data_IF_133079298501
#
_entry.id   IF_133079298501
#
_cell.length_a   1.000
_cell.length_b   1.000
_cell.length_c   1.000
_cell.angle_alpha   90.00
_cell.angle_beta   90.00
_cell.angle_gamma   90.00
#
_symmetry.space_group_name_H-M   'P 1'
#
loop_
_entity.id
_entity.type
_entity.pdbx_description
1 polymer ?
#
# COMPACT_ATOMS: atom_id res chain seq x y z
N UNK A 1 0.60 -14.18 3.70
CA UNK A 1 1.56 -13.44 4.91
C UNK A 1 2.50 -13.55 4.26
N UNK A 2 3.67 -13.06 3.99
CA UNK A 2 4.90 -12.74 2.87
C UNK A 2 6.08 -13.00 3.91
N UNK A 3 5.67 -13.01 5.58
CA UNK A 3 7.15 -12.35 6.28
C UNK A 3 7.33 -14.15 6.55
N UNK A 4 6.36 -15.00 7.14
CA UNK A 4 6.43 -16.11 7.36
C UNK A 4 6.75 -17.45 6.14
N UNK A 5 6.73 -17.15 5.18
CA UNK A 5 6.82 -17.46 3.69
C UNK A 5 8.25 -17.00 3.74
N UNK A 6 8.89 -15.87 3.87
CA UNK A 6 10.42 -15.80 3.58
C UNK A 6 11.54 -16.24 4.88
N UNK A 7 11.15 -16.15 5.93
CA UNK A 7 11.50 -17.25 6.96
C UNK A 7 11.96 -18.33 6.74
N UNK A 8 10.81 -19.46 6.69
CA UNK A 8 10.92 -20.49 6.03
C UNK A 8 11.50 -20.63 5.00
N UNK A 9 11.31 -20.01 3.44
CA UNK A 9 13.05 -19.92 2.73
C UNK A 9 14.16 -19.87 3.43
N UNK A 10 14.59 -18.71 3.68
CA UNK A 10 15.62 -18.38 4.48
C UNK A 10 16.46 -19.85 5.14
N UNK A 11 15.64 -20.34 6.47
CA UNK A 11 15.83 -21.67 6.94
C UNK A 11 16.33 -22.60 6.34
N UNK A 12 15.36 -23.07 5.36
CA UNK A 12 15.74 -24.37 4.46
C UNK A 12 16.75 -23.76 3.29
N UNK A 13 17.46 -22.50 3.06
CA UNK A 13 17.80 -22.71 2.19
C UNK A 13 18.95 -21.28 2.08
N UNK A 14 19.64 -22.05 3.24
CA UNK A 14 20.58 -20.22 3.65
C UNK A 14 21.02 -19.52 2.95
N UNK A 15 21.88 -20.87 2.18
CA UNK A 15 22.86 -20.25 0.74
C UNK A 15 22.39 -19.64 -0.05
N UNK A 16 21.24 -19.67 -0.13
CA UNK A 16 20.54 -19.14 -1.46
C UNK A 16 19.89 -17.56 -1.21
N UNK A 17 19.63 -16.52 -2.32
CA UNK A 17 19.27 -15.31 -2.27
C UNK A 17 17.80 -15.36 -2.47
N UNK A 18 16.95 -14.99 -2.08
CA UNK A 18 15.48 -14.84 -2.57
C UNK A 18 15.20 -13.59 -4.00
N UNK A 19 15.05 -13.81 -4.82
CA UNK A 19 14.38 -12.62 -5.43
C UNK A 19 12.62 -12.55 -6.06
N UNK A 20 11.95 -11.81 -5.25
CA UNK A 20 10.68 -11.75 -5.51
C UNK A 20 10.04 -10.82 -6.64
N UNK A 21 9.91 -11.74 -7.46
CA UNK A 21 9.42 -11.17 -9.26
C UNK A 21 8.04 -10.46 -9.39
N UNK A 22 7.37 -10.71 -8.55
CA UNK A 22 6.01 -9.83 -8.58
C UNK A 22 5.42 -9.98 -6.62
N UNK A 23 4.84 -8.69 -6.36
CA UNK A 23 4.38 -8.21 -5.18
C UNK A 23 3.84 -7.56 -5.75
N UNK A 24 2.31 -6.81 -4.73
CA UNK A 24 1.02 -5.93 -4.84
C UNK A 24 -0.04 -6.31 -4.69
N UNK A 25 -0.93 -5.43 -5.07
CA UNK A 25 -2.64 -5.44 -4.54
C UNK A 25 -3.00 -4.71 -5.55
N UNK A 26 -4.60 -4.81 -5.79
CA UNK A 26 -5.51 -3.96 -6.37
C UNK A 26 -5.68 -3.03 -5.36
N UNK A 27 -6.82 -1.98 -6.39
CA UNK A 27 -7.23 -0.88 -5.71
C UNK A 27 -8.38 -0.62 -6.71
N UNK A 28 -9.00 -0.59 -6.38
CA UNK A 28 -10.49 0.74 -7.08
C UNK A 28 -10.57 2.08 -6.33
N UNK A 29 -10.67 3.03 -6.94
CA UNK A 29 -10.43 4.04 -6.71
C UNK A 29 -12.04 4.90 -6.20
N UNK A 30 -12.72 3.93 -7.12
CA UNK A 30 -14.25 4.18 -6.34
C UNK A 30 -14.69 3.33 -5.03
N UNK A 31 -13.90 2.49 -4.65
CA UNK A 31 -14.16 1.91 -3.67
C UNK A 31 -13.28 2.34 -2.25
N UNK A 32 -14.63 2.73 -1.48
CA UNK A 32 -13.52 3.49 -0.35
C UNK A 32 -13.71 2.71 1.29
N UNK A 33 -13.36 2.57 2.01
CA UNK A 33 -13.71 1.94 3.39
C UNK A 33 -12.62 2.41 4.55
N UNK A 34 -12.81 2.99 5.76
CA UNK A 34 -12.06 3.09 7.04
C UNK A 34 -11.20 1.76 7.89
N UNK A 35 -12.03 0.86 7.32
CA UNK A 35 -11.77 -0.07 7.74
C UNK A 35 -12.15 -1.90 6.71
N UNK A 36 -10.71 -2.26 7.04
CA UNK A 36 -10.57 -3.69 6.27
C UNK A 36 -11.25 -4.47 6.46
N UNK A 37 -11.63 -5.30 7.79
CA UNK A 37 -12.19 -6.14 8.50
C UNK A 37 -12.17 -7.30 7.88
N UNK A 38 -13.16 -8.28 8.12
CA UNK A 38 -12.81 -9.75 7.04
C UNK A 38 -13.88 -9.36 5.62
N UNK A 39 -14.34 -8.10 5.47
CA UNK A 39 -14.29 -7.39 3.77
C UNK A 39 -13.20 -7.87 2.80
N UNK A 40 -12.18 -8.26 2.74
CA UNK A 40 -11.31 -8.79 2.01
C UNK A 40 -11.00 -10.19 1.69
N UNK A 41 -11.99 -10.16 1.15
CA UNK A 41 -11.90 -11.68 0.54
C UNK A 41 -11.14 -11.59 -0.81
N UNK A 42 -10.30 -12.88 -0.83
CA UNK A 42 -9.70 -13.14 -2.57
C UNK A 42 -10.77 -13.18 -3.09
N UNK A 43 -10.54 -12.07 -4.60
CA UNK A 43 -11.59 -12.72 -5.80
C UNK A 43 -13.14 -12.36 -5.62
N UNK A 44 -13.24 -11.45 -4.90
CA UNK A 44 -14.01 -10.34 -4.69
C UNK A 44 -14.03 -9.50 -5.42
N UNK A 45 -15.05 -8.13 -5.65
CA UNK A 45 -15.23 -6.99 -6.56
C UNK A 45 -14.81 -6.12 -5.79
N UNK A 46 -14.74 -5.94 -4.56
CA UNK A 46 -13.99 -5.00 -3.74
C UNK A 46 -13.10 -4.99 -3.23
N UNK A 47 -12.16 -4.14 -3.75
CA UNK A 47 -10.82 -3.68 -3.42
C UNK A 47 -10.47 -2.35 -3.53
N UNK A 48 -10.45 -1.87 -2.08
CA UNK A 48 -10.52 -0.38 -1.56
C UNK A 48 -9.42 -0.13 -1.62
N UNK A 49 -8.92 1.03 -1.79
CA UNK A 49 -7.56 1.90 -2.16
C UNK A 49 -6.72 1.37 -0.99
N UNK A 50 -7.22 1.49 0.47
CA UNK A 50 -6.82 1.18 1.70
C UNK A 50 -6.12 0.10 1.78
N UNK A 51 -6.54 -1.07 1.15
CA UNK A 51 -6.57 -2.08 1.59
C UNK A 51 -4.94 -2.64 0.29
N UNK A 52 -5.12 -1.94 -1.03
CA UNK A 52 -3.94 -1.60 -1.68
C UNK A 52 -2.54 -1.32 -0.63
N UNK A 53 -2.83 0.03 -0.07
CA UNK A 53 -1.73 0.96 0.69
C UNK A 53 -1.25 0.13 2.05
N UNK A 54 -2.45 -0.40 2.50
CA UNK A 54 -2.01 -1.31 3.99
C UNK A 54 -1.11 -2.52 3.46
N UNK A 55 -1.24 -3.02 2.73
CA UNK A 55 -0.64 -4.38 1.67
C UNK A 55 0.62 -4.27 1.51
N UNK A 56 0.96 -2.84 0.77
CA UNK A 56 2.40 -2.71 0.34
C UNK A 56 3.27 -1.92 1.27
N UNK A 57 2.77 -1.02 2.76
CA UNK A 57 3.38 -0.92 3.82
C UNK A 57 3.73 -2.05 4.58
N UNK A 58 3.23 -3.45 4.54
CA UNK A 58 3.05 -4.30 4.93
C UNK A 58 4.49 -5.12 4.35
N UNK A 59 4.33 -5.56 3.02
CA UNK A 59 5.01 -6.09 2.21
C UNK A 59 6.45 -5.07 2.14
N UNK A 60 6.19 -4.17 2.01
CA UNK A 60 8.29 -3.59 1.69
C UNK A 60 8.15 -3.34 2.85
N UNK A 61 7.84 -3.51 4.42
CA UNK A 61 8.55 -3.54 5.98
C UNK A 61 9.28 -4.90 6.20
N UNK A 62 8.41 -5.73 5.19
CA UNK A 62 9.43 -7.15 5.36
C UNK A 62 10.47 -7.26 4.43
N UNK A 63 10.28 -6.80 3.10
CA UNK A 63 11.39 -6.77 1.98
C UNK A 63 12.41 -6.22 2.55
N UNK A 64 12.09 -4.70 3.27
CA UNK A 64 13.14 -3.79 3.48
C UNK A 64 13.70 -4.79 4.80
N UNK A 65 13.35 -5.33 5.68
CA UNK A 65 14.11 -5.90 6.88
C UNK A 65 14.45 -6.81 6.87
N UNK A 66 14.51 -7.84 5.43
CA UNK A 66 14.98 -9.20 4.85
C UNK A 66 16.16 -9.47 4.20
N UNK A 67 17.59 -9.27 4.76
CA UNK A 67 18.79 -9.50 3.54
C UNK A 67 18.89 -10.31 2.78
N UNK A 68 18.05 -11.49 3.17
CA UNK A 68 18.12 -12.48 2.02
C UNK A 68 16.94 -12.63 1.22
N UNK A 69 16.63 -11.52 1.03
CA UNK A 69 15.84 -10.89 -0.20
C UNK A 69 16.58 -9.35 -1.17
N UNK A 70 16.76 -10.15 -2.09
CA UNK A 70 18.16 -9.02 -2.78
C UNK A 70 17.39 -8.24 -3.70
N UNK A 71 16.31 -8.78 -4.16
CA UNK A 71 15.58 -7.84 -5.45
C UNK A 71 14.35 -7.95 -5.12
N UNK A 72 13.21 -7.10 -5.32
CA UNK A 72 11.97 -6.83 -5.58
C UNK A 72 11.58 -6.20 -6.68
N UNK A 73 10.08 -6.94 -7.27
CA UNK A 73 9.83 -5.61 -8.10
C UNK A 73 8.45 -6.02 -8.01
N UNK A 74 7.71 -4.40 -7.96
CA UNK A 74 6.50 -4.19 -7.65
C UNK A 74 5.72 -4.39 -8.76
N UNK A 75 4.24 -4.87 -8.35
CA UNK A 75 3.47 -5.34 -9.54
C UNK A 75 2.22 -4.37 -9.18
N UNK A 76 2.11 -3.43 -9.72
CA UNK A 76 2.93 -2.32 -10.90
C UNK A 76 2.75 -0.94 -10.71
N UNK A 77 3.87 -0.33 -11.62
CA UNK A 77 3.76 1.20 -11.75
C UNK A 77 2.71 1.87 -12.19
N UNK A 78 1.34 0.75 -13.00
CA UNK A 78 0.66 1.28 -13.52
C UNK A 78 -0.89 0.30 -13.97
N UNK A 79 -2.02 0.82 -13.92
CA UNK A 79 -3.65 -0.05 -14.25
C UNK A 79 -2.92 -0.22 -15.27
N UNK A 80 -3.61 -1.43 -15.87
CA UNK A 80 -3.44 -1.71 -17.16
C UNK A 80 -4.66 -2.74 -17.85
N UNK A 81 -5.12 -2.92 -19.18
CA UNK A 81 -6.28 -3.71 -19.73
C UNK A 81 -5.82 -5.36 -19.93
N UNK A 82 -6.34 -6.20 -19.16
CA UNK A 82 -6.42 -7.05 -19.05
C UNK A 82 -7.82 -7.98 -19.75
N UNK A 83 -8.00 -8.84 -20.61
CA UNK A 83 -9.05 -9.08 -21.46
C UNK A 83 -9.61 -10.11 -20.52
N UNK A 84 -10.86 -10.24 -20.54
CA UNK A 84 -11.61 -11.45 -20.02
C UNK A 84 -11.46 -10.99 -17.75
N UNK A 85 -11.05 -10.32 -17.64
CA UNK A 85 -10.75 -9.95 -16.25
C UNK A 85 -11.86 -9.24 -15.65
N UNK A 86 -12.57 -9.59 -14.98
CA UNK A 86 -13.79 -8.95 -13.83
C UNK A 86 -13.76 -8.83 -12.67
N UNK A 87 -12.53 -8.96 -12.14
CA UNK A 87 -12.25 -8.58 -11.08
C UNK A 87 -12.08 -7.07 -9.98
N UNK A 88 -12.50 -6.70 -8.91
CA UNK A 88 -12.38 -5.03 -8.92
C UNK A 88 -13.37 -4.06 -9.23
N UNK A 89 -14.05 -5.15 -10.12
CA UNK A 89 -15.38 -4.01 -10.43
C UNK A 89 -15.11 -2.60 -11.42
N UNK A 90 -14.40 -3.10 -12.16
CA UNK A 90 -13.83 -2.32 -13.78
C UNK A 90 -13.52 -3.72 -14.62
N UNK A 91 -14.30 -3.76 -15.59
CA UNK A 91 -14.23 -4.96 -16.55
C UNK A 91 -12.69 -4.72 -17.49
N UNK A 92 -12.11 -5.95 -17.58
CA UNK A 92 -11.07 -5.97 -18.45
C UNK A 92 -10.20 -5.16 -17.99
N UNK A 93 -9.98 -4.85 -16.57
CA UNK A 93 -8.74 -3.75 -16.11
C UNK A 93 -7.95 -4.56 -15.07
N UNK A 94 -6.68 -4.42 -14.77
CA UNK A 94 -5.99 -4.80 -13.97
C UNK A 94 -5.39 -3.72 -13.10
N UNK A 95 -5.85 -4.01 -11.67
CA UNK A 95 -5.86 -2.02 -10.95
C UNK A 95 -4.70 -2.50 -9.43
N UNK A 96 -3.89 -3.25 -10.12
CA UNK A 96 -2.47 -3.15 -9.18
C UNK A 96 -1.70 -1.68 -9.37
N UNK A 97 -2.06 -1.21 -10.57
CA UNK A 97 -1.05 -0.33 -10.46
C UNK A 97 -0.85 0.81 -9.59
N UNK A 98 0.37 1.72 -9.18
CA UNK A 98 0.36 2.95 -8.15
C UNK A 98 -0.53 4.23 -8.74
N UNK A 99 -0.48 4.00 -10.07
CA UNK A 99 -1.19 4.73 -10.80
C UNK A 99 -2.12 4.54 -11.72
N UNK A 100 -3.58 5.56 -11.81
CA UNK A 100 -4.40 5.07 -12.57
C UNK A 100 -4.09 4.87 -14.11
N UNK A 101 -4.99 4.25 -14.72
CA UNK A 101 -4.72 3.71 -16.24
C UNK A 101 -4.40 4.76 -17.17
N UNK A 102 -5.66 5.78 -16.83
CA UNK A 102 -5.30 7.17 -17.36
C UNK A 102 -3.92 7.92 -17.11
N UNK A 103 -3.29 7.72 -16.38
CA UNK A 103 -1.91 8.03 -15.53
C UNK A 103 -2.72 9.66 -14.80
N UNK A 104 -3.22 9.75 -14.79
CA UNK A 104 -3.76 10.82 -13.82
C UNK A 104 -3.74 11.04 -12.73
N UNK A 105 -3.96 9.93 -11.72
CA UNK A 105 -3.91 9.73 -10.14
C UNK A 105 -2.76 8.59 -10.12
N UNK A 106 -1.88 9.36 -8.82
CA UNK A 106 -1.30 8.40 -8.29
C UNK A 106 -1.83 8.05 -6.93
N UNK A 107 -1.96 6.50 -6.52
CA UNK A 107 -3.07 6.36 -5.42
C UNK A 107 -1.88 7.04 -4.20
N UNK A 108 -2.45 6.39 -3.35
CA UNK A 108 -1.60 6.37 -2.06
C UNK A 108 -0.40 5.43 -1.86
N UNK A 109 -0.07 4.54 -1.97
CA UNK A 109 0.93 3.68 -2.03
C UNK A 109 2.04 3.93 -2.97
N UNK A 110 1.98 4.88 -4.19
CA UNK A 110 2.55 5.86 -4.91
C UNK A 110 3.47 6.18 -3.99
N UNK A 111 2.68 6.88 -3.11
CA UNK A 111 3.45 7.61 -2.10
C UNK A 111 4.25 7.05 -1.10
N UNK A 112 3.83 6.46 -0.66
CA UNK A 112 4.54 5.12 -0.26
C UNK A 112 5.75 4.95 -0.36
N UNK A 113 5.81 4.74 -1.90
CA UNK A 113 7.15 4.25 -2.35
C UNK A 113 8.28 5.60 -3.04
N UNK A 114 7.49 6.35 -2.85
CA UNK A 114 7.65 7.93 -3.13
C UNK A 114 9.08 8.58 -1.94
N UNK A 115 8.59 8.25 -0.62
CA UNK A 115 8.60 8.41 0.39
C UNK A 115 10.05 7.58 0.85
N UNK A 116 9.68 5.83 0.56
CA UNK A 116 10.86 5.06 0.82
C UNK A 116 12.09 5.22 -0.69
N UNK A 117 11.90 5.46 -1.44
CA UNK A 117 12.86 5.04 -2.62
C UNK A 117 13.10 6.74 -2.92
N UNK A 118 12.85 7.38 -3.11
CA UNK A 118 13.27 8.99 -3.38
C UNK A 118 13.72 9.81 -2.59
N UNK A 119 14.84 10.61 -3.24
CA UNK A 119 15.34 11.49 -2.52
C UNK A 119 14.58 12.91 -2.30
N UNK A 120 14.12 12.80 -3.69
CA UNK A 120 12.47 14.35 -3.38
C UNK A 120 12.03 14.54 -2.07
N UNK A 121 11.21 15.69 -1.48
CA UNK A 121 11.12 15.75 -0.35
C UNK A 121 9.54 14.94 -0.38
N UNK A 122 8.85 14.79 0.22
CA UNK A 122 7.52 13.93 0.54
C UNK A 122 6.85 14.21 1.86
N UNK A 123 5.64 15.06 1.73
CA UNK A 123 4.66 15.09 2.80
C UNK A 123 3.70 15.10 2.34
N UNK A 124 3.04 13.55 3.01
CA UNK A 124 1.78 12.97 1.92
C UNK A 124 0.68 12.32 2.93
N UNK A 125 -0.45 13.15 3.24
CA UNK A 125 -1.75 12.40 3.94
C UNK A 125 -2.37 11.82 3.06
N UNK A 126 -2.67 10.52 3.29
CA UNK A 126 -3.14 9.38 2.93
C UNK A 126 -4.79 9.39 3.31
N UNK A 127 -5.14 8.37 2.26
CA UNK A 127 -6.46 8.66 2.48
C UNK A 127 -8.01 9.66 2.35
N UNK A 128 -7.32 10.71 1.82
CA UNK A 128 -8.30 11.94 1.09
C UNK A 128 -9.34 11.80 0.41
N UNK A 129 -9.23 10.33 -0.58
CA UNK A 129 -10.43 9.98 -1.07
C UNK A 129 -11.47 9.39 -0.10
N UNK A 130 -11.14 9.07 0.56
CA UNK A 130 -12.28 8.36 1.78
C UNK A 130 -13.13 9.45 2.70
N UNK A 131 -13.93 9.50 1.78
CA UNK A 131 -14.84 10.63 2.43
C UNK A 131 -16.01 10.38 3.40
N UNK A 132 -16.44 9.61 3.37
CA UNK A 132 -17.48 9.01 3.93
C UNK A 132 -16.89 8.18 5.39
N UNK A 133 -16.94 8.83 6.17
CA UNK A 133 -16.25 8.45 7.49
C UNK A 133 -17.34 8.40 8.60
N UNK A 134 -18.01 6.65 9.12
CA UNK A 134 -18.52 6.31 9.30
C UNK A 134 -18.49 6.20 11.46
N UNK A 135 -17.15 6.10 11.43
CA UNK A 135 -16.40 5.70 12.99
C UNK A 135 -16.04 7.31 13.69
N UNK A 136 -16.61 6.74 14.56
CA UNK A 136 -16.28 7.81 16.06
C UNK A 136 -14.82 8.26 15.90
N UNK A 137 -13.74 7.37 15.45
CA UNK A 137 -12.82 7.39 15.84
C UNK A 137 -11.53 6.94 13.62
N UNK A 138 -11.25 7.93 13.21
CA UNK A 138 -10.30 7.41 12.57
C UNK A 138 -8.74 7.28 12.06
N UNK A 139 -8.37 6.84 11.75
CA UNK A 139 -7.17 6.33 11.56
C UNK A 139 -5.73 7.62 10.35
N UNK A 140 -5.57 8.28 10.45
CA UNK A 140 -4.77 9.01 10.13
C UNK A 140 -3.33 8.73 9.95
N UNK A 141 -2.69 8.67 8.56
CA UNK A 141 -1.25 8.39 8.32
C UNK A 141 -0.85 9.35 7.06
N UNK A 142 0.23 9.52 7.55
CA UNK A 142 1.02 10.56 6.87
C UNK A 142 2.72 9.96 6.58
N UNK A 143 2.60 10.09 4.75
CA UNK A 143 3.76 9.51 4.69
C UNK A 143 4.85 10.78 4.56
N UNK A 144 6.34 10.58 5.09
CA UNK A 144 7.06 11.77 5.25
C UNK A 144 8.79 11.10 5.07
N UNK A 145 9.57 11.93 4.19
CA UNK A 145 10.74 11.78 4.41
C UNK A 145 11.76 12.71 4.45
N UNK A 146 11.35 13.52 5.18
CA UNK A 146 11.88 15.12 5.68
C UNK A 146 12.13 15.43 7.20
N UNK A 147 11.48 14.14 7.75
CA UNK A 147 10.86 14.54 8.91
C UNK A 147 9.98 14.16 9.50
N UNK A 148 9.72 13.89 11.05
CA UNK A 148 8.44 14.34 11.79
C UNK A 148 7.31 14.93 11.70
N UNK A 149 6.17 14.68 10.95
CA UNK A 149 5.14 16.05 10.71
C UNK A 149 4.39 16.25 11.85
N UNK A 150 3.65 17.60 11.92
CA UNK A 150 3.18 18.38 12.78
C UNK A 150 1.45 18.16 12.09
N UNK A 151 0.78 17.71 12.92
CA UNK A 151 -0.44 17.51 11.94
C UNK A 151 -1.75 18.29 13.26
N UNK A 152 -2.56 19.12 12.05
CA UNK A 152 -3.22 19.85 13.15
C UNK A 152 -5.01 19.58 12.00
N UNK A 153 -5.82 19.51 13.17
CA UNK A 153 -7.31 19.68 13.36
C UNK A 153 -8.23 20.53 13.47
N UNK A 154 -8.57 21.45 12.15
CA UNK A 154 -8.70 22.53 12.72
C UNK A 154 -8.20 23.42 13.64
N UNK A 155 -7.07 23.86 13.45
CA UNK A 155 -5.77 24.78 14.00
C UNK A 155 -5.83 24.25 15.44
N UNK A 156 -6.22 22.94 15.84
CA UNK A 156 -5.45 22.43 17.09
C UNK A 156 -4.42 21.30 16.61
N UNK A 157 -3.58 21.22 17.17
CA UNK A 157 -2.39 20.02 16.66
C UNK A 157 -2.57 19.12 17.76
N UNK A 158 -2.61 18.01 17.10
CA UNK A 158 -3.05 16.76 17.09
C UNK A 158 -1.46 16.03 17.94
N UNK A 159 -1.57 15.42 19.25
CA UNK A 159 -0.52 14.51 19.73
C UNK A 159 -0.65 13.02 20.06
N UNK A 160 0.19 12.78 20.26
CA UNK A 160 0.13 11.00 20.25
C UNK A 160 0.37 9.85 19.20
N UNK A 161 1.02 11.05 18.05
CA UNK A 161 1.55 10.52 16.48
C UNK A 161 2.44 9.51 17.00
N UNK A 162 2.27 7.89 16.46
CA UNK A 162 3.47 7.12 16.40
C UNK A 162 4.23 7.40 15.41
N UNK A 163 5.17 7.46 15.54
CA UNK A 163 6.40 7.25 14.04
C UNK A 163 6.89 5.57 13.79
N UNK A 164 7.23 5.93 12.50
CA UNK A 164 7.30 3.73 11.98
C UNK A 164 6.28 3.17 11.24
N UNK A 165 6.88 2.42 11.03
CA UNK A 165 6.20 1.20 10.19
C UNK A 165 4.72 1.15 11.16
N UNK A 166 3.86 1.24 10.67
CA UNK A 166 2.07 0.74 11.34
C UNK A 166 2.93 -1.08 11.97
N UNK A 167 2.93 -1.58 13.32
CA UNK A 167 2.70 -2.58 13.85
C UNK A 167 1.32 -3.40 13.68
#
# INVERSE_FOLDING_TARGET
DIEPWVKGLEEKYPWQKLMLTEYGADANLDHQTEYLGDALNWGKSFYPETFQTKTHEYQWSVIAKHPYIIASYLWNMFDFGVPMWSRGGIPARNLKGLITFDRKIKKDSYYWYKANWSKDPVLYLTQRRNIDRERKHTSVTVYSNIGTPQVYLNGKELTGIRQGYTD
#
